data_IF_910568624558
#
_entry.id   IF_910568624558
#
_cell.length_a   1.000
_cell.length_b   1.000
_cell.length_c   1.000
_cell.angle_alpha   90.00
_cell.angle_beta   90.00
_cell.angle_gamma   90.00
#
_symmetry.space_group_name_H-M   'P 1'
#
loop_
_entity.id
_entity.type
_entity.pdbx_description
1 polymer ?
#
# COMPACT_ATOMS: atom_id res chain seq x y z
N UNK A 1 11.38 -14.47 19.88
CA UNK A 1 11.34 -14.77 21.05
C UNK A 1 11.15 -13.64 22.02
N UNK A 2 11.70 -12.46 21.49
CA UNK A 2 11.33 -11.20 21.81
C UNK A 2 10.22 -10.98 22.17
N UNK A 3 9.35 -10.44 20.95
CA UNK A 3 8.24 -10.15 20.37
C UNK A 3 7.23 -10.69 21.03
N UNK A 4 6.91 -12.14 21.37
CA UNK A 4 5.54 -12.61 22.06
C UNK A 4 5.91 -12.27 23.47
N UNK A 5 7.04 -12.32 24.16
CA UNK A 5 7.70 -12.49 25.47
C UNK A 5 7.22 -10.28 25.73
N UNK A 6 7.73 -9.29 25.12
CA UNK A 6 7.57 -8.31 25.10
C UNK A 6 5.77 -7.89 25.18
N UNK A 7 4.98 -8.56 24.43
CA UNK A 7 3.40 -8.71 23.95
C UNK A 7 2.94 -9.65 25.70
N UNK A 8 3.05 -10.66 26.24
CA UNK A 8 3.38 -11.28 27.37
C UNK A 8 3.44 -9.89 28.61
N UNK A 9 4.41 -9.28 28.12
CA UNK A 9 5.05 -8.77 29.87
C UNK A 9 4.04 -6.76 29.53
N UNK A 10 3.71 -6.86 28.86
CA UNK A 10 2.70 -5.22 27.96
C UNK A 10 1.23 -6.53 28.86
N UNK A 11 0.78 -7.43 28.43
CA UNK A 11 -0.60 -7.87 28.84
C UNK A 11 -0.87 -8.27 30.19
N UNK A 12 0.16 -8.93 30.64
CA UNK A 12 0.27 -9.01 32.29
C UNK A 12 0.25 -7.88 32.93
N UNK A 13 0.96 -6.58 32.84
CA UNK A 13 0.58 -5.66 32.96
C UNK A 13 -0.63 -4.65 32.87
N UNK A 14 -1.37 -4.63 31.48
CA UNK A 14 -2.72 -4.45 31.61
C UNK A 14 -3.24 -4.92 32.53
N UNK A 15 -3.28 -6.69 32.41
CA UNK A 15 -4.09 -7.54 33.38
C UNK A 15 -3.94 -6.74 34.94
N UNK A 16 -3.01 -6.55 35.34
CA UNK A 16 -2.35 -6.02 36.73
C UNK A 16 -2.87 -4.88 37.10
N UNK A 17 -2.72 -3.69 36.04
CA UNK A 17 -3.99 -2.37 36.01
C UNK A 17 -5.11 -2.66 36.24
N UNK A 18 -5.70 -3.36 35.23
CA UNK A 18 -7.01 -3.50 35.62
C UNK A 18 -7.41 -3.83 36.71
N UNK A 19 -7.35 -5.52 36.69
CA UNK A 19 -7.75 -5.71 37.69
C UNK A 19 -7.79 -4.72 39.13
N UNK A 20 -6.53 -4.11 39.41
CA UNK A 20 -6.53 -3.06 40.96
C UNK A 20 -7.90 -1.60 40.15
N UNK A 21 -7.67 -1.60 39.01
CA UNK A 21 -8.43 -0.33 38.82
C UNK A 21 -10.15 -0.44 39.19
N UNK A 22 -10.62 -1.71 38.16
CA UNK A 22 -12.06 -2.02 37.97
C UNK A 22 -12.44 -2.78 38.87
N UNK A 23 -11.18 -4.13 39.46
CA UNK A 23 -11.88 -5.28 40.36
C UNK A 23 -11.71 -5.11 41.60
N UNK A 24 -10.90 -4.01 42.12
CA UNK A 24 -10.49 -3.63 42.99
C UNK A 24 -9.58 -4.99 43.74
N UNK A 25 -9.10 -5.97 43.25
CA UNK A 25 -8.34 -6.57 43.61
C UNK A 25 -6.85 -7.27 42.21
N UNK A 26 -5.46 -6.76 42.57
CA UNK A 26 -4.86 -7.32 41.86
C UNK A 26 -4.64 -8.15 41.63
N UNK A 27 -4.46 -9.00 40.02
CA UNK A 27 -4.29 -10.55 39.66
C UNK A 27 -2.74 -10.59 39.68
N UNK A 28 -2.47 -11.66 39.92
CA UNK A 28 -0.75 -12.24 40.06
C UNK A 28 -0.72 -13.45 39.03
N UNK A 29 -0.24 -14.20 38.28
CA UNK A 29 0.14 -15.47 37.90
C UNK A 29 1.75 -16.50 37.95
N UNK A 30 1.07 -17.46 38.23
CA UNK A 30 2.24 -18.28 38.88
C UNK A 30 2.01 -20.09 37.70
N UNK A 31 2.67 -19.98 36.58
CA UNK A 31 3.16 -20.80 35.62
C UNK A 31 3.13 -22.39 36.48
N UNK A 32 3.45 -22.42 37.79
CA UNK A 32 3.57 -23.43 38.54
C UNK A 32 2.54 -23.73 39.54
N UNK A 33 1.77 -22.99 39.44
CA UNK A 33 0.56 -23.04 40.67
C UNK A 33 -0.53 -23.87 40.18
N UNK A 34 -1.49 -24.13 41.18
CA UNK A 34 -2.72 -24.72 40.76
C UNK A 34 -3.76 -24.41 41.76
N UNK A 35 -4.50 -23.05 41.88
CA UNK A 35 -5.05 -22.40 40.64
C UNK A 35 -3.73 -21.03 39.94
N UNK A 36 -3.72 -21.44 38.88
CA UNK A 36 -2.78 -20.57 38.13
C UNK A 36 -2.92 -18.80 38.42
N UNK A 37 -3.89 -18.24 38.81
CA UNK A 37 -4.27 -16.41 39.56
C UNK A 37 -4.22 -16.54 41.07
N UNK A 38 -3.56 -15.76 41.05
CA UNK A 38 -3.77 -15.51 42.74
C UNK A 38 -4.32 -13.95 42.86
N UNK A 39 -4.78 -13.35 43.83
CA UNK A 39 -4.51 -11.99 44.91
C UNK A 39 -3.30 -11.27 45.15
N UNK A 40 -3.28 -10.51 45.82
CA UNK A 40 -2.66 -9.86 46.48
C UNK A 40 -1.59 -9.99 48.11
N UNK A 41 -2.97 -11.15 48.27
CA UNK A 41 -3.22 -11.89 49.57
C UNK A 41 -2.52 -13.59 49.37
N UNK A 42 -2.34 -13.82 47.83
CA UNK A 42 -1.58 -14.95 47.59
C UNK A 42 -2.69 -15.88 47.63
N UNK A 43 -4.27 -15.45 47.87
CA UNK A 43 -5.32 -16.81 47.79
C UNK A 43 -5.55 -16.25 46.26
N UNK A 44 -6.91 -17.95 45.90
CA UNK A 44 -6.87 -18.31 44.55
C UNK A 44 -7.86 -16.67 44.18
N UNK A 45 -7.22 -16.21 43.15
CA UNK A 45 -8.10 -14.77 42.40
C UNK A 45 -9.39 -15.20 42.60
N UNK A 46 -10.68 -14.33 42.92
CA UNK A 46 -11.90 -14.40 42.62
C UNK A 46 -12.49 -13.57 42.11
N UNK A 47 -12.25 -12.12 41.47
CA UNK A 47 -12.66 -10.48 41.10
C UNK A 47 -12.70 -11.00 39.84
N UNK A 48 -13.02 -12.15 39.40
CA UNK A 48 -13.25 -11.57 37.61
C UNK A 48 -14.12 -11.04 37.37
N UNK A 49 -13.61 -9.90 36.17
CA UNK A 49 -14.57 -9.50 34.86
C UNK A 49 -14.64 -10.71 33.98
N UNK A 50 -15.93 -10.17 32.95
CA UNK A 50 -16.03 -11.24 31.83
C UNK A 50 -14.46 -10.47 31.23
N UNK A 51 -14.39 -9.12 30.61
CA UNK A 51 -13.38 -8.73 30.27
C UNK A 51 -11.65 -9.77 30.88
N UNK A 52 -11.15 -9.20 31.82
CA UNK A 52 -10.11 -9.72 32.55
C UNK A 52 -10.15 -11.14 32.78
N UNK A 53 -11.22 -12.24 32.55
CA UNK A 53 -11.42 -13.47 32.55
C UNK A 53 -10.68 -14.18 30.73
N UNK A 54 -11.02 -13.38 29.97
CA UNK A 54 -10.57 -13.54 28.79
C UNK A 54 -9.54 -13.01 28.26
N UNK A 55 -8.88 -11.94 28.96
CA UNK A 55 -7.44 -11.67 28.67
C UNK A 55 -6.38 -12.49 29.43
N UNK A 56 -7.18 -12.97 30.43
CA UNK A 56 -6.21 -13.89 31.86
C UNK A 56 -5.93 -15.22 31.03
N UNK A 57 -7.09 -15.96 30.20
CA UNK A 57 -6.83 -17.10 29.51
C UNK A 57 -5.88 -17.28 28.18
N UNK A 58 -6.02 -16.18 27.35
CA UNK A 58 -5.40 -16.28 26.39
C UNK A 58 -3.70 -15.98 26.66
N UNK A 59 -3.37 -15.03 28.22
CA UNK A 59 -2.12 -15.11 28.67
C UNK A 59 -1.87 -15.96 28.81
N UNK A 60 -2.68 -17.18 29.39
CA UNK A 60 -2.02 -18.56 29.74
C UNK A 60 -2.15 -18.91 29.08
N UNK A 61 -2.41 -19.33 27.53
CA UNK A 61 -2.39 -19.68 26.81
C UNK A 61 -1.08 -19.65 25.98
N UNK A 62 -0.38 -18.20 25.99
CA UNK A 62 0.74 -18.21 25.28
C UNK A 62 1.83 -18.54 26.61
N UNK A 63 1.96 -18.66 27.60
CA UNK A 63 2.60 -19.16 28.70
C UNK A 63 2.95 -21.02 28.38
N UNK A 64 1.96 -21.57 27.84
CA UNK A 64 1.68 -23.08 27.98
C UNK A 64 2.25 -23.71 26.47
N UNK A 65 2.65 -22.95 25.66
CA UNK A 65 3.12 -23.56 24.54
C UNK A 65 4.57 -22.97 24.30
N UNK A 66 5.95 -23.35 24.55
CA UNK A 66 7.04 -23.09 24.60
C UNK A 66 7.43 -23.12 23.55
N UNK A 67 6.48 -23.58 22.20
CA UNK A 67 7.23 -23.46 20.67
C UNK A 67 6.27 -22.93 20.42
N UNK A 68 5.39 -21.89 20.52
CA UNK A 68 4.57 -20.99 20.14
C UNK A 68 4.72 -20.13 19.24
N UNK A 69 5.93 -19.46 19.15
CA UNK A 69 6.68 -18.55 18.19
C UNK A 69 6.57 -19.65 16.69
N UNK A 70 6.94 -20.58 16.75
CA UNK A 70 6.96 -21.87 15.70
C UNK A 70 5.80 -22.53 15.31
N UNK A 71 4.81 -23.27 16.15
CA UNK A 71 3.33 -23.26 15.96
C UNK A 71 2.48 -22.87 15.35
N UNK A 72 2.31 -21.36 16.07
CA UNK A 72 1.39 -20.29 15.43
C UNK A 72 1.53 -18.65 16.08
N UNK A 73 2.67 -18.71 16.17
CA UNK A 73 3.07 -17.15 16.44
C UNK A 73 2.62 -15.92 16.03
N UNK A 74 1.95 -16.16 15.19
CA UNK A 74 1.48 -14.81 14.82
C UNK A 74 -0.32 -14.91 15.16
N UNK A 75 -1.05 -16.21 15.60
CA UNK A 75 -2.25 -16.60 16.12
C UNK A 75 -1.74 -16.11 17.58
N UNK A 76 -0.53 -16.25 18.66
CA UNK A 76 -0.39 -15.57 19.87
C UNK A 76 -0.37 -14.31 20.01
N UNK A 77 0.45 -13.42 19.14
CA UNK A 77 0.34 -11.94 18.82
C UNK A 77 -0.90 -11.45 18.78
N UNK A 78 -1.68 -11.71 17.82
CA UNK A 78 -3.24 -11.34 17.90
C UNK A 78 -3.80 -11.72 19.43
N UNK A 79 -3.76 -12.74 19.79
CA UNK A 79 -4.61 -12.69 21.07
C UNK A 79 -4.32 -12.07 22.40
N UNK A 80 -2.62 -11.65 22.42
CA UNK A 80 -2.14 -10.87 23.32
C UNK A 80 -2.37 -9.09 23.16
N UNK A 81 -2.37 -8.95 21.69
CA UNK A 81 -2.84 -7.56 21.89
C UNK A 81 -3.85 -7.31 21.69
N UNK A 82 -4.90 -8.13 20.93
CA UNK A 82 -6.55 -7.97 21.17
C UNK A 82 -6.87 -8.13 22.75
N UNK A 83 -6.04 -8.68 23.71
CA UNK A 83 -6.24 -9.20 24.83
C UNK A 83 -6.04 -7.37 25.50
N UNK A 84 -4.99 -6.73 24.99
CA UNK A 84 -4.50 -5.07 25.63
C UNK A 84 -5.64 -4.32 25.50
N UNK A 85 -6.11 -4.19 23.85
CA UNK A 85 -6.83 -3.58 23.13
C UNK A 85 -8.28 -3.59 24.42
N UNK A 86 -8.73 -4.39 24.03
CA UNK A 86 -10.25 -4.95 25.17
C UNK A 86 -9.53 -4.22 26.63
N UNK A 87 -8.62 -4.67 27.44
CA UNK A 87 -8.66 -4.08 28.59
C UNK A 87 -8.46 -2.18 28.67
N UNK A 88 -7.84 -2.41 27.40
CA UNK A 88 -7.63 -0.41 27.19
C UNK A 88 -8.75 0.43 27.02
N UNK A 89 -10.09 -0.25 26.68
CA UNK A 89 -11.13 0.54 26.85
C UNK A 89 -12.37 0.73 28.18
N UNK A 90 -11.19 0.10 29.19
CA UNK A 90 -11.54 0.64 30.55
C UNK A 90 -10.90 0.79 31.48
N UNK A 91 -9.44 1.35 30.81
CA UNK A 91 -8.38 1.39 31.49
C UNK A 91 -8.74 3.16 31.91
N UNK A 92 -8.05 3.87 33.05
CA UNK A 92 -7.36 4.95 33.13
C UNK A 92 -6.64 5.61 32.38
N UNK A 93 -5.58 4.65 32.49
CA UNK A 93 -4.39 4.78 31.58
C UNK A 93 -4.07 4.19 30.82
N UNK A 94 -4.53 3.52 29.40
CA UNK A 94 -4.31 2.93 28.45
C UNK A 94 -2.63 2.38 28.33
N UNK A 95 -2.43 1.16 28.10
CA UNK A 95 -1.10 0.85 27.96
C UNK A 95 -0.90 1.03 26.28
N UNK A 96 0.17 1.45 26.17
CA UNK A 96 0.72 2.15 24.69
C UNK A 96 0.67 1.20 23.70
N UNK A 97 0.17 0.81 23.33
CA UNK A 97 0.94 -0.20 21.89
C UNK A 97 1.40 0.04 20.78
N UNK A 98 1.67 1.86 20.44
CA UNK A 98 2.45 2.76 18.84
C UNK A 98 3.46 2.07 18.39
N UNK A 99 4.21 1.08 19.43
CA UNK A 99 5.65 0.40 19.08
C UNK A 99 5.16 -1.42 19.16
N UNK A 100 3.77 -1.52 19.16
CA UNK A 100 3.41 -3.00 19.02
C UNK A 100 2.40 -3.43 17.78
N UNK A 101 2.99 -4.16 17.11
CA UNK A 101 2.23 -4.78 15.54
C UNK A 101 1.80 -5.57 15.83
N UNK A 102 -0.01 -5.72 15.62
CA UNK A 102 -0.73 -6.97 15.47
C UNK A 102 -0.85 -7.49 14.20
N UNK A 103 -0.57 -7.13 13.12
CA UNK A 103 -0.32 -7.67 11.87
C UNK A 103 0.69 -7.68 11.09
N UNK A 104 1.44 -8.88 10.41
CA UNK A 104 2.38 -8.30 9.80
C UNK A 104 2.95 -7.32 8.61
N UNK A 105 3.88 -6.99 8.51
CA UNK A 105 4.09 -5.99 6.86
C UNK A 105 3.43 -6.61 6.11
N UNK A 106 3.09 -5.60 4.86
CA UNK A 106 3.13 -5.97 3.63
C UNK A 106 2.70 -7.03 2.64
N UNK A 107 3.12 -7.91 2.53
CA UNK A 107 3.25 -9.18 1.87
C UNK A 107 3.23 -10.60 2.59
N UNK A 108 3.79 -10.77 3.80
CA UNK A 108 3.13 -11.11 4.75
C UNK A 108 1.87 -11.32 5.46
N UNK A 109 1.18 -9.98 5.57
CA UNK A 109 -0.04 -9.53 6.16
C UNK A 109 -1.07 -10.14 5.74
N UNK A 110 -0.90 -11.86 5.72
CA UNK A 110 -2.24 -12.85 5.28
C UNK A 110 -3.15 -12.86 5.67
N UNK A 111 -3.43 -11.93 6.96
CA UNK A 111 -4.79 -11.60 7.05
C UNK A 111 -6.08 -10.70 6.15
N UNK A 112 -5.31 -9.84 5.29
CA UNK A 112 -5.54 -8.38 4.61
C UNK A 112 -6.24 -9.06 3.94
N UNK A 113 -7.38 -8.05 3.31
CA UNK A 113 -8.15 -7.92 1.81
C UNK A 113 -6.87 -8.87 0.91
N UNK A 114 -6.33 -7.99 0.72
CA UNK A 114 -4.91 -8.02 -0.38
C UNK A 114 -4.90 -9.93 -0.57
N UNK A 115 -5.41 -10.71 0.69
CA UNK A 115 -5.04 -12.00 0.90
C UNK A 115 -6.07 -13.08 1.17
N UNK A 116 -6.95 -12.10 1.21
CA UNK A 116 -8.49 -12.49 1.59
C UNK A 116 -9.98 -12.28 1.23
N UNK A 117 -9.72 -11.57 0.07
CA UNK A 117 -10.66 -11.14 -0.88
C UNK A 117 -11.44 -12.39 -1.46
N UNK A 118 -10.53 -13.51 -2.31
CA UNK A 118 -11.26 -14.69 -2.60
C UNK A 118 -11.25 -16.24 -1.66
N UNK A 119 -11.47 -15.73 -0.42
CA UNK A 119 -11.62 -17.15 0.85
C UNK A 119 -12.70 -17.80 -0.10
N UNK A 120 -13.89 -16.55 -0.19
CA UNK A 120 -15.40 -17.58 -0.31
C UNK A 120 -15.31 -18.18 -2.05
N UNK A 121 -14.71 -17.95 -2.93
CA UNK A 121 -14.23 -18.48 -4.01
C UNK A 121 -13.55 -19.45 -4.25
N UNK A 122 -12.56 -20.05 -3.18
CA UNK A 122 -11.60 -20.96 -2.78
C UNK A 122 -10.55 -20.84 -3.62
N UNK A 123 -10.27 -19.68 -4.53
CA UNK A 123 -9.18 -19.95 -4.81
C UNK A 123 -8.72 -18.53 -5.82
N UNK A 124 -7.48 -17.84 -5.57
CA UNK A 124 -7.26 -16.66 -6.47
C UNK A 124 -7.55 -16.79 -7.86
N UNK A 125 -7.76 -16.24 -8.83
CA UNK A 125 -8.08 -16.26 -10.39
C UNK A 125 -6.72 -15.48 -11.24
N UNK A 126 -6.32 -16.45 -12.23
CA UNK A 126 -5.49 -16.55 -12.14
C UNK A 126 -5.05 -14.66 -13.06
N UNK A 127 -6.22 -14.14 -13.26
CA UNK A 127 -5.56 -12.28 -13.53
C UNK A 127 -5.09 -11.68 -12.22
N UNK A 128 -5.23 -12.73 -11.33
CA UNK A 128 -4.67 -11.62 -9.95
C UNK A 128 -3.81 -12.99 -9.21
N UNK A 129 -3.41 -14.46 -9.52
CA UNK A 129 -2.49 -15.20 -8.79
C UNK A 129 -1.49 -14.44 -8.35
N UNK A 130 -0.70 -13.99 -9.54
CA UNK A 130 0.69 -13.91 -9.50
C UNK A 130 1.22 -12.98 -8.91
N UNK A 131 0.62 -12.18 -7.83
CA UNK A 131 0.81 -11.25 -6.94
C UNK A 131 0.06 -11.58 -5.69
N UNK A 132 -1.56 -12.21 -5.87
CA UNK A 132 -1.88 -12.40 -4.53
C UNK A 132 -2.00 -13.68 -3.62
N UNK A 133 -1.21 -14.55 -4.47
CA UNK A 133 -0.96 -16.03 -3.94
C UNK A 133 0.34 -16.34 -3.95
N UNK A 134 0.84 -17.36 -2.87
CA UNK A 134 2.39 -18.00 -2.84
C UNK A 134 3.35 -18.19 -3.94
N UNK A 135 2.72 -19.24 -4.92
CA UNK A 135 2.96 -19.89 -6.16
C UNK A 135 2.59 -19.50 -7.10
N UNK A 136 2.13 -17.71 -7.35
CA UNK A 136 1.87 -17.24 -8.60
C UNK A 136 3.13 -16.68 -9.15
N UNK A 137 3.97 -15.98 -8.53
CA UNK A 137 4.95 -15.48 -9.06
C UNK A 137 6.13 -16.60 -9.63
N UNK A 138 6.17 -17.17 -8.87
CA UNK A 138 7.25 -18.55 -9.66
C UNK A 138 6.28 -19.21 -10.29
N UNK A 139 5.35 -19.64 -10.33
CA UNK A 139 4.74 -20.33 -11.95
C UNK A 139 4.64 -19.78 -13.06
N UNK A 140 4.56 -17.62 -12.93
CA UNK A 140 4.95 -16.78 -13.74
C UNK A 140 6.08 -16.66 -14.40
N UNK A 141 7.09 -16.50 -13.59
CA UNK A 141 8.36 -16.65 -13.64
C UNK A 141 8.89 -18.11 -14.64
N UNK A 142 8.27 -19.49 -14.31
CA UNK A 142 8.63 -20.53 -14.90
C UNK A 142 7.95 -20.96 -16.13
N UNK A 143 6.57 -20.49 -16.31
CA UNK A 143 6.19 -20.83 -17.46
C UNK A 143 5.20 -19.36 -18.13
N UNK A 144 5.86 -18.00 -17.87
CA UNK A 144 5.02 -17.22 -18.60
C UNK A 144 3.55 -17.06 -18.45
N UNK A 145 2.61 -17.68 -17.43
CA UNK A 145 1.14 -17.40 -17.50
C UNK A 145 0.45 -17.56 -16.17
N UNK A 146 -0.10 -16.81 -16.22
CA UNK A 146 -1.00 -16.78 -14.45
C UNK A 146 -1.85 -17.48 -14.67
N UNK A 147 -2.11 -18.19 -14.03
CA UNK A 147 -3.38 -19.31 -13.38
C UNK A 147 -3.92 -19.16 -12.19
N UNK A 148 -5.14 -20.02 -12.04
CA UNK A 148 -5.66 -19.79 -10.49
C UNK A 148 -5.13 -20.80 -9.91
N UNK A 149 -4.82 -19.84 -8.65
CA UNK A 149 -3.70 -20.13 -7.37
C UNK A 149 -4.68 -20.64 -6.05
N UNK A 150 -4.32 -21.52 -5.38
CA UNK A 150 -5.18 -21.63 -3.88
C UNK A 150 -4.83 -20.27 -2.87
N UNK A 151 -5.83 -20.26 -2.16
CA UNK A 151 -6.00 -19.14 -1.39
C UNK A 151 -4.22 -19.71 -0.47
N UNK A 152 -3.77 -18.14 -0.32
CA UNK A 152 -2.63 -18.08 1.04
C UNK A 152 -2.21 -17.16 1.55
N UNK A 153 -1.96 -17.58 3.03
CA UNK A 153 -2.01 -16.49 4.17
C UNK A 153 -0.50 -15.88 3.90
N UNK A 154 -0.89 -14.51 2.58
CA UNK A 154 0.18 -13.82 2.31
C UNK A 154 1.02 -14.40 1.16
N UNK A 155 2.21 -13.59 0.74
CA UNK A 155 2.90 -14.32 0.20
C UNK A 155 4.62 -15.30 1.12
N UNK A 156 4.93 -16.30 0.65
CA UNK A 156 5.87 -16.59 1.24
C UNK A 156 7.55 -16.30 0.86
N UNK A 157 8.43 -17.55 1.74
CA UNK A 157 9.72 -17.13 1.12
C UNK A 157 9.72 -17.74 0.12
N UNK A 158 9.26 -18.53 -0.18
CA UNK A 158 9.26 -19.46 -1.47
C UNK A 158 8.91 -18.75 -2.64
N UNK A 159 7.62 -17.24 -2.51
CA UNK A 159 7.61 -16.31 -3.68
C UNK A 159 8.43 -16.01 -4.08
N UNK A 160 9.75 -15.57 -3.25
CA UNK A 160 10.62 -14.81 -4.01
C UNK A 160 12.36 -15.81 -3.87
N UNK A 161 12.17 -16.21 -2.88
CA UNK A 161 13.63 -17.47 -2.69
C UNK A 161 13.16 -18.70 -3.58
N UNK A 162 14.09 -19.26 -4.73
CA UNK A 162 13.83 -20.89 -5.37
C UNK A 162 14.47 -21.53 -4.44
N UNK A 163 15.16 -21.20 -3.82
CA UNK A 163 16.02 -22.32 -2.71
C UNK A 163 15.69 -21.75 -1.12
N UNK A 164 15.29 -22.33 -0.59
CA UNK A 164 15.28 -21.87 1.22
C UNK A 164 16.13 -22.51 1.92
N UNK A 165 17.69 -22.97 0.93
CA UNK A 165 18.74 -23.86 2.30
C UNK A 165 20.00 -22.61 1.68
N UNK A 166 19.64 -22.49 0.30
CA UNK A 166 20.87 -21.36 0.05
C UNK A 166 20.22 -19.70 -0.16
N UNK A 167 18.91 -19.75 0.23
CA UNK A 167 18.17 -18.30 -0.05
C UNK A 167 18.90 -17.63 -1.43
N UNK A 168 18.61 -18.41 -2.34
CA UNK A 168 18.79 -18.22 -3.85
C UNK A 168 17.21 -17.86 -4.14
N UNK A 169 17.46 -16.41 -5.34
CA UNK A 169 16.06 -15.54 -5.75
C UNK A 169 15.94 -16.39 -6.93
N UNK A 170 14.83 -16.48 -7.51
CA UNK A 170 14.31 -16.25 -8.92
C UNK A 170 14.81 -14.89 -9.43
N UNK A 171 15.03 -15.21 -10.86
CA UNK A 171 15.93 -13.89 -11.42
C UNK A 171 14.89 -14.11 -12.61
N UNK A 172 14.70 -12.37 -13.04
CA UNK A 172 14.17 -11.79 -13.58
C UNK A 172 14.90 -10.70 -14.33
N UNK A 173 15.53 -11.13 -15.78
CA UNK A 173 16.18 -10.32 -16.35
C UNK A 173 15.20 -8.60 -17.12
N UNK A 174 14.18 -9.50 -16.82
CA UNK A 174 13.16 -7.73 -17.74
C UNK A 174 11.62 -8.36 -17.62
N UNK A 175 10.75 -7.15 -17.44
CA UNK A 175 9.41 -7.49 -17.35
C UNK A 175 8.72 -6.60 -18.30
N UNK A 176 7.66 -7.42 -18.77
CA UNK A 176 6.69 -6.16 -20.04
C UNK A 176 5.32 -5.77 -19.51
N UNK A 177 5.78 -4.62 -19.38
CA UNK A 177 4.36 -3.56 -18.99
C UNK A 177 3.46 -3.70 -19.56
N UNK A 178 1.76 -3.32 -18.95
CA UNK A 178 1.04 -3.33 -19.74
C UNK A 178 1.22 -2.30 -20.87
N UNK A 179 1.89 -1.70 -20.98
CA UNK A 179 1.87 -1.19 -22.47
C UNK A 179 2.66 -1.50 -23.48
N UNK A 180 3.19 -2.43 -23.41
CA UNK A 180 3.97 -3.65 -24.00
C UNK A 180 5.29 -3.48 -24.18
N UNK A 181 5.75 -2.18 -23.55
CA UNK A 181 6.88 -2.27 -23.18
C UNK A 181 7.79 -3.73 -22.56
N UNK A 182 9.06 -3.46 -22.50
CA UNK A 182 9.95 -4.32 -21.73
C UNK A 182 10.94 -4.14 -21.00
N UNK A 183 10.64 -3.24 -20.03
CA UNK A 183 12.05 -2.94 -19.81
C UNK A 183 12.92 -3.58 -18.52
N UNK A 184 13.84 -3.08 -17.99
CA UNK A 184 14.50 -4.13 -17.00
C UNK A 184 15.57 -2.50 -16.53
N UNK A 185 16.36 -2.88 -15.08
CA UNK A 185 17.29 -2.00 -14.03
C UNK A 185 18.56 -3.24 -14.02
N UNK A 186 18.64 -4.36 -15.31
CA UNK A 186 20.00 -5.20 -14.98
C UNK A 186 21.37 -3.97 -15.65
N UNK A 187 20.51 -2.98 -16.58
CA UNK A 187 21.75 -2.17 -16.53
C UNK A 187 22.34 -1.35 -16.18
N UNK A 188 21.56 -0.70 -15.22
CA UNK A 188 21.85 0.00 -14.03
C UNK A 188 22.78 -0.52 -12.82
N UNK A 189 22.19 -1.57 -12.07
CA UNK A 189 23.20 -2.77 -11.56
C UNK A 189 22.38 -3.97 -11.65
N UNK A 190 23.31 -5.28 -11.80
CA UNK A 190 23.55 -6.37 -12.52
C UNK A 190 22.26 -7.43 -11.36
N UNK A 191 22.99 -6.75 -10.07
CA UNK A 191 22.45 -7.73 -9.00
C UNK A 191 21.17 -7.43 -8.48
N UNK A 192 20.97 -5.98 -8.18
CA UNK A 192 20.14 -4.88 -7.70
C UNK A 192 19.06 -5.00 -8.46
N UNK A 193 19.33 -5.12 -9.93
CA UNK A 193 18.27 -4.95 -11.08
C UNK A 193 17.88 -6.11 -11.30
N UNK A 194 18.22 -7.49 -11.29
CA UNK A 194 17.79 -8.55 -11.17
C UNK A 194 16.67 -8.77 -10.14
N UNK A 195 16.97 -8.13 -8.71
CA UNK A 195 16.22 -8.29 -7.57
C UNK A 195 14.88 -7.25 -7.46
N UNK A 196 15.26 -6.37 -8.25
CA UNK A 196 13.79 -5.29 -8.67
C UNK A 196 12.92 -5.63 -10.00
N UNK A 197 13.32 -5.69 -10.86
CA UNK A 197 12.84 -6.78 -12.07
C UNK A 197 11.94 -7.51 -11.15
N UNK A 198 12.05 -8.75 -10.31
CA UNK A 198 11.38 -9.73 -9.29
C UNK A 198 9.95 -9.18 -8.84
N UNK A 199 10.51 -7.73 -7.87
CA UNK A 199 9.28 -6.93 -7.58
C UNK A 199 8.10 -6.02 -8.97
N UNK A 200 9.15 -5.60 -10.00
CA UNK A 200 8.35 -5.02 -11.00
C UNK A 200 7.53 -6.21 -11.31
N UNK A 201 7.76 -7.67 -11.37
CA UNK A 201 6.52 -8.13 -12.34
C UNK A 201 5.06 -8.38 -11.41
N UNK A 202 4.85 -7.43 -10.43
CA UNK A 202 3.56 -6.99 -9.50
C UNK A 202 3.36 -5.69 -9.53
N UNK A 203 4.35 -4.60 -9.41
CA UNK A 203 4.62 -3.21 -9.04
C UNK A 203 4.54 -2.98 -10.10
N UNK A 204 4.09 -3.08 -11.22
CA UNK A 204 4.00 -2.73 -12.47
C UNK A 204 2.63 -1.97 -12.99
N UNK A 205 2.07 -1.72 -12.29
CA UNK A 205 0.24 -1.70 -12.48
C UNK A 205 -0.06 -2.38 -13.55
N UNK A 206 -1.48 -2.68 -14.12
CA UNK A 206 -2.03 -2.85 -14.84
C UNK A 206 -3.05 -2.62 -15.87
N UNK A 207 -2.76 -1.54 -16.33
CA UNK A 207 -3.18 -0.02 -17.33
C UNK A 207 -2.39 0.59 -17.80
N UNK A 208 -2.72 0.89 -18.13
CA UNK A 208 -1.71 2.03 -19.53
C UNK A 208 -2.23 2.80 -20.34
N UNK A 209 -1.23 4.23 -20.70
CA UNK A 209 -1.78 4.84 -21.86
C UNK A 209 -2.40 4.16 -22.65
N UNK A 210 -1.86 3.25 -23.34
CA UNK A 210 -2.37 2.16 -24.81
C UNK A 210 -3.67 1.37 -24.40
N UNK A 211 -3.78 1.32 -22.62
CA UNK A 211 -5.47 0.48 -22.98
C UNK A 211 -6.32 1.28 -22.67
N UNK A 212 -6.43 2.22 -22.23
CA UNK A 212 -6.83 3.06 -22.31
C UNK A 212 -7.54 3.89 -23.55
N UNK A 213 -6.02 4.15 -24.54
CA UNK A 213 -6.64 4.27 -26.21
C UNK A 213 -7.59 3.27 -26.70
N UNK A 214 -7.01 2.02 -26.04
CA UNK A 214 -7.63 0.93 -26.92
C UNK A 214 -9.49 1.35 -26.66
N UNK A 215 -9.88 1.66 -25.19
CA UNK A 215 -11.38 1.97 -25.00
C UNK A 215 -11.71 2.73 -25.57
N UNK A 216 -10.91 4.06 -25.74
CA UNK A 216 -11.75 4.91 -26.33
C UNK A 216 -11.80 5.06 -27.75
N UNK A 217 -11.01 4.40 -28.37
CA UNK A 217 -10.87 4.00 -29.57
C UNK A 217 -10.91 5.23 -30.37
N UNK A 218 -12.24 5.79 -31.58
CA UNK A 218 -12.29 6.80 -32.47
C UNK A 218 -13.18 7.91 -31.70
N UNK A 219 -13.65 7.62 -30.45
CA UNK A 219 -14.52 8.49 -30.16
C UNK A 219 -14.30 9.93 -30.35
N UNK A 220 -14.60 11.49 -30.37
CA UNK A 220 -14.57 12.47 -29.93
C UNK A 220 -14.64 12.84 -28.24
N UNK A 221 -13.34 13.69 -28.03
CA UNK A 221 -12.97 13.68 -26.68
C UNK A 221 -14.64 14.03 -25.86
N UNK A 222 -15.74 14.69 -26.17
CA UNK A 222 -16.56 14.88 -25.53
C UNK A 222 -18.04 14.26 -25.94
N UNK A 223 -17.64 13.32 -26.57
CA UNK A 223 -18.76 11.79 -26.88
C UNK A 223 -18.79 11.26 -25.81
N UNK A 224 -20.40 10.95 -25.39
CA UNK A 224 -21.46 10.09 -24.20
C UNK A 224 -21.36 8.84 -25.31
N UNK A 225 -20.44 7.80 -24.36
CA UNK A 225 -20.46 6.63 -24.93
C UNK A 225 -20.89 5.51 -23.94
N UNK A 226 -22.18 4.52 -23.45
CA UNK A 226 -22.55 3.77 -22.69
C UNK A 226 -21.01 2.51 -22.95
N UNK A 227 -20.01 2.27 -23.96
CA UNK A 227 -19.24 1.41 -24.08
C UNK A 227 -18.02 1.66 -23.10
N UNK A 228 -17.54 3.06 -22.84
CA UNK A 228 -16.95 3.77 -21.85
C UNK A 228 -17.03 3.00 -20.29
N UNK A 229 -16.13 2.80 -19.69
CA UNK A 229 -16.05 2.74 -17.95
C UNK A 229 -14.54 3.16 -17.92
N UNK A 230 -14.58 3.12 -16.13
CA UNK A 230 -13.02 3.46 -15.42
C UNK A 230 -11.85 2.05 -15.96
N UNK A 231 -11.18 2.81 -16.20
CA UNK A 231 -9.98 1.44 -16.10
C UNK A 231 -8.95 1.70 -15.00
N UNK A 232 -8.44 0.92 -13.98
CA UNK A 232 -7.50 1.14 -13.26
C UNK A 232 -6.59 0.73 -13.23
N UNK A 233 -5.26 1.63 -12.90
CA UNK A 233 -4.30 1.18 -13.16
C UNK A 233 -3.50 0.06 -12.25
N UNK A 234 -4.40 0.15 -10.60
CA UNK A 234 -4.35 -1.10 -10.06
C UNK A 234 -3.10 -0.29 -9.20
N UNK A 235 -3.46 -0.74 -7.68
CA UNK A 235 -2.22 -0.30 -6.28
C UNK A 235 -0.72 -0.26 -6.88
N UNK A 236 0.32 0.15 -6.18
CA UNK A 236 1.47 0.52 -6.38
C UNK A 236 1.54 0.34 -7.52
N UNK A 237 1.64 1.55 -8.63
CA UNK A 237 2.21 0.98 -9.96
C UNK A 237 3.76 1.28 -9.58
N UNK A 238 4.35 1.74 -8.80
CA UNK A 238 6.12 2.08 -8.50
C UNK A 238 6.71 1.69 -9.71
N UNK A 239 7.07 0.83 -10.28
CA UNK A 239 7.37 0.63 -11.55
C UNK A 239 7.03 1.47 -12.74
N UNK A 240 5.79 1.68 -12.85
CA UNK A 240 5.04 2.64 -13.64
C UNK A 240 5.54 3.62 -13.93
N UNK A 241 5.89 4.15 -12.09
CA UNK A 241 5.99 5.97 -12.21
C UNK A 241 7.45 5.66 -12.44
N UNK A 242 8.24 4.60 -11.72
CA UNK A 242 9.71 5.11 -12.07
C UNK A 242 10.42 5.30 -12.92
N UNK A 243 9.96 3.88 -14.13
CA UNK A 243 10.17 4.24 -15.86
C UNK A 243 8.96 5.15 -16.52
N UNK A 244 8.77 5.94 -15.67
CA UNK A 244 7.55 6.97 -16.68
C UNK A 244 7.27 6.94 -18.00
N UNK A 245 7.80 7.45 -18.82
CA UNK A 245 7.70 7.32 -20.18
C UNK A 245 7.95 6.34 -21.06
N UNK A 246 8.71 5.42 -20.59
CA UNK A 246 9.21 3.99 -20.97
C UNK A 246 8.18 3.04 -20.60
N UNK A 247 7.17 3.37 -19.73
CA UNK A 247 6.42 2.54 -18.93
C UNK A 247 4.73 2.82 -19.43
N UNK A 248 4.67 4.08 -19.85
CA UNK A 248 3.53 5.13 -19.81
C UNK A 248 2.24 4.52 -19.51
N UNK A 249 3.02 4.35 -17.99
CA UNK A 249 1.57 3.91 -16.79
C UNK A 249 0.85 5.14 -16.32
N UNK A 250 0.87 6.04 -16.47
CA UNK A 250 -0.05 7.19 -16.66
C UNK A 250 -0.24 7.41 -18.01
N UNK A 251 -1.67 8.16 -18.42
CA UNK A 251 -2.32 8.44 -19.41
C UNK A 251 -1.53 9.58 -20.37
N UNK A 252 -0.66 9.99 -21.25
CA UNK A 252 0.01 10.57 -22.09
C UNK A 252 -0.76 11.28 -23.08
N UNK A 253 -1.16 12.74 -23.31
CA UNK A 253 -2.11 13.31 -23.77
C UNK A 253 -0.52 13.02 -25.61
N UNK A 254 -1.19 13.02 -26.32
CA UNK A 254 -0.94 13.60 -27.91
C UNK A 254 -0.04 14.55 -27.99
N UNK A 255 1.00 14.54 -28.58
CA UNK A 255 2.01 15.53 -28.23
C UNK A 255 2.69 16.55 -27.37
N UNK A 256 2.78 16.14 -26.48
CA UNK A 256 3.32 15.93 -25.09
C UNK A 256 4.81 14.98 -25.21
N UNK A 257 5.69 15.65 -24.75
CA UNK A 257 6.75 15.07 -24.00
C UNK A 257 6.84 14.97 -22.97
N UNK A 258 7.05 13.80 -22.58
CA UNK A 258 6.99 13.14 -20.95
C UNK A 258 8.11 12.54 -20.35
N UNK A 259 8.83 12.75 -19.08
CA UNK A 259 9.98 12.29 -18.30
C UNK A 259 9.72 11.11 -18.85
N UNK A 260 10.89 10.07 -18.79
CA UNK A 260 11.21 8.97 -18.74
C UNK A 260 11.97 8.85 -17.58
N UNK A 261 12.23 7.32 -17.24
CA UNK A 261 12.82 6.88 -16.01
C UNK A 261 13.56 7.74 -14.87
N UNK A 262 13.22 7.81 -13.92
CA UNK A 262 13.67 8.78 -13.26
C UNK A 262 15.14 8.53 -12.29
N UNK A 263 16.21 9.12 -12.66
CA UNK A 263 17.52 8.61 -12.67
C UNK A 263 18.18 9.33 -11.12
N UNK A 264 18.09 8.19 -10.03
CA UNK A 264 18.89 8.51 -8.88
C UNK A 264 20.05 8.37 -8.72
N UNK A 265 20.87 8.91 -7.99
CA UNK A 265 22.14 8.59 -7.66
C UNK A 265 22.58 7.20 -7.49
N UNK A 266 24.03 7.10 -8.19
CA UNK A 266 24.19 5.91 -8.15
C UNK A 266 24.14 5.03 -7.07
N UNK A 267 23.53 3.63 -6.09
CA UNK A 267 23.36 3.23 -5.02
C UNK A 267 22.07 3.30 -4.73
N UNK A 268 21.27 3.70 -4.89
CA UNK A 268 19.76 4.56 -4.97
C UNK A 268 18.82 4.75 -6.03
N UNK A 269 19.20 3.72 -7.37
CA UNK A 269 18.59 4.03 -8.32
C UNK A 269 17.60 2.50 -8.83
N UNK A 270 17.45 1.84 -7.59
CA UNK A 270 16.87 0.26 -7.79
C UNK A 270 16.05 0.52 -6.74
N UNK A 271 14.85 -0.46 -6.68
CA UNK A 271 13.92 -0.78 -5.52
C UNK A 271 14.66 -1.09 -4.33
N UNK A 272 15.34 -2.38 -4.34
CA UNK A 272 16.12 -2.37 -3.08
C UNK A 272 17.42 -1.97 -2.38
N UNK A 273 17.59 -0.99 -3.16
CA UNK A 273 18.95 0.35 -2.71
C UNK A 273 17.74 1.22 -1.17
N UNK A 274 16.49 1.49 -1.82
CA UNK A 274 15.62 2.31 -1.34
C UNK A 274 14.94 1.60 -0.01
N UNK A 275 14.66 0.36 -0.83
CA UNK A 275 13.54 -0.03 0.49
C UNK A 275 14.06 -1.55 1.00
N UNK A 276 13.89 -1.78 2.41
CA UNK A 276 14.29 -3.11 3.12
C UNK A 276 13.32 -4.14 2.35
N UNK A 277 13.72 -5.06 2.07
CA UNK A 277 13.00 -6.35 1.71
C UNK A 277 12.85 -7.15 1.78
N UNK A 278 12.23 -7.17 3.23
CA UNK A 278 11.86 -8.18 4.54
C UNK A 278 10.74 -7.17 5.41
N UNK A 279 11.55 -6.22 5.60
CA UNK A 279 10.71 -5.15 6.69
C UNK A 279 9.49 -4.46 5.43
N UNK A 280 9.80 -4.33 4.34
CA UNK A 280 9.21 -3.52 3.18
C UNK A 280 8.41 -2.20 3.50
N UNK A 281 9.54 -1.64 4.30
CA UNK A 281 9.79 -0.39 4.58
C UNK A 281 10.73 0.37 4.13
N UNK A 282 10.62 1.98 3.78
CA UNK A 282 11.73 2.81 2.91
C UNK A 282 13.14 2.75 4.19
N UNK A 283 14.18 2.96 3.37
CA UNK A 283 15.49 3.20 4.88
C UNK A 283 15.75 4.30 4.90
N UNK A 284 14.61 5.25 5.64
CA UNK A 284 14.65 6.74 5.66
C UNK A 284 15.73 7.55 6.00
N UNK A 285 16.54 6.67 6.94
CA UNK A 285 17.80 6.97 7.50
C UNK A 285 18.67 7.42 6.74
N UNK A 286 18.84 6.92 5.24
CA UNK A 286 19.29 7.08 4.59
C UNK A 286 19.50 8.20 3.42
N UNK A 287 18.24 8.50 3.35
CA UNK A 287 17.90 9.43 2.45
C UNK A 287 18.33 10.77 3.23
N UNK A 288 18.19 11.36 4.70
CA UNK A 288 18.23 12.23 5.55
C UNK A 288 20.24 12.77 5.76
N UNK A 289 20.75 11.50 5.25
CA UNK A 289 22.41 11.91 4.29
C UNK A 289 22.66 12.94 3.27
N UNK A 290 21.96 13.34 2.84
CA UNK A 290 21.49 14.19 1.48
C UNK A 290 20.19 14.98 1.32
N UNK A 291 19.30 14.67 1.98
CA UNK A 291 18.20 15.50 2.38
C UNK A 291 17.84 15.82 3.40
N UNK A 292 18.26 17.28 3.84
CA UNK A 292 17.98 18.07 5.08
C UNK A 292 16.87 18.01 5.53
N UNK A 293 16.16 17.50 6.75
CA UNK A 293 14.96 17.42 7.21
C UNK A 293 14.40 16.35 7.34
N UNK A 294 14.83 15.28 6.91
CA UNK A 294 14.73 13.38 7.09
C UNK A 294 14.82 12.93 8.27
N UNK A 295 13.91 12.99 9.21
CA UNK A 295 13.99 12.47 10.70
C UNK A 295 13.08 11.10 10.73
N UNK A 296 12.32 10.70 9.97
CA UNK A 296 11.36 10.09 10.22
C UNK A 296 11.18 9.61 8.84
N UNK A 297 10.30 8.20 8.49
CA UNK A 297 9.39 8.06 7.19
C UNK A 297 8.58 8.97 6.76
N UNK A 298 7.88 9.99 7.34
CA UNK A 298 6.80 10.85 6.95
C UNK A 298 7.50 11.73 6.53
N UNK A 299 8.40 12.19 7.05
CA UNK A 299 9.52 13.42 6.74
C UNK A 299 9.94 13.13 4.63
N UNK A 300 9.71 11.87 4.31
CA UNK A 300 9.95 11.85 2.70
C UNK A 300 9.33 12.71 2.06
N UNK A 301 8.11 13.09 1.88
CA UNK A 301 7.18 13.50 1.71
C UNK A 301 7.70 15.32 1.45
N UNK A 302 8.41 15.40 2.19
CA UNK A 302 9.22 17.10 2.72
C UNK A 302 9.80 16.80 1.96
N UNK A 303 10.76 16.02 1.13
CA UNK A 303 12.04 16.38 0.38
C UNK A 303 11.48 17.23 -1.15
N UNK A 304 12.61 18.03 -1.22
CA UNK A 304 12.48 19.19 -2.63
C UNK A 304 13.30 19.06 -2.99
N UNK A 305 13.48 19.28 -4.46
CA UNK A 305 14.60 18.69 -5.28
C UNK A 305 14.99 20.14 -6.38
N UNK A 306 14.05 21.27 -6.11
CA UNK A 306 13.91 22.18 -6.73
C UNK A 306 12.61 23.47 -6.08
N UNK A 307 13.40 24.51 -6.30
CA UNK A 307 12.42 25.93 -5.97
C UNK A 307 11.52 26.07 -6.58
N UNK A 308 10.88 25.45 -7.52
CA UNK A 308 9.98 25.69 -8.74
C UNK A 308 8.51 24.93 -7.84
N UNK A 309 7.56 26.49 -8.13
CA UNK A 309 6.38 26.19 -7.78
C UNK A 309 5.41 24.98 -8.99
N UNK A 310 5.47 24.05 -8.99
CA UNK A 310 4.54 23.46 -9.91
C UNK A 310 2.84 23.60 -9.83
N UNK A 311 2.54 23.65 -8.16
CA UNK A 311 0.78 23.60 -8.21
C UNK A 311 0.39 24.69 -8.80
N UNK A 312 0.91 26.05 -8.59
CA UNK A 312 0.40 27.08 -8.61
C UNK A 312 0.45 27.91 -7.36
N UNK A 313 0.31 26.83 -6.10
CA UNK A 313 -0.15 27.68 -5.48
C UNK A 313 0.58 28.71 -4.22
N UNK A 314 1.83 28.81 -5.14
CA UNK A 314 2.58 29.96 -4.90
C UNK A 314 3.92 29.34 -3.12
N UNK A 315 3.72 28.38 -3.00
CA UNK A 315 4.19 27.66 -1.84
C UNK A 315 5.58 26.88 -2.42
N UNK A 316 6.74 27.47 -2.72
CA UNK A 316 8.37 26.79 -3.18
C UNK A 316 8.60 26.44 -1.90
N UNK A 317 8.33 26.41 -0.57
CA UNK A 317 8.59 25.53 0.39
C UNK A 317 8.33 24.41 0.51
N UNK A 318 7.35 23.37 0.12
CA UNK A 318 6.84 21.99 0.65
C UNK A 318 7.84 21.26 -0.43
N UNK A 319 6.93 19.86 -0.21
CA UNK A 319 8.09 18.60 -0.67
C UNK A 319 7.30 18.16 -2.17
N UNK A 320 7.47 17.64 -3.11
CA UNK A 320 7.34 17.08 -4.18
C UNK A 320 5.92 16.65 -4.00
N UNK A 321 5.65 15.70 -2.48
CA UNK A 321 4.40 15.71 -2.10
C UNK A 321 3.39 16.86 -2.23
N UNK A 322 3.64 17.48 -2.05
CA UNK A 322 2.68 18.68 -1.73
C UNK A 322 2.10 19.00 -3.06
N UNK A 323 2.69 19.63 -3.83
CA UNK A 323 2.84 19.63 -5.20
C UNK A 323 1.60 18.88 -6.16
N UNK A 324 2.36 17.65 -6.09
CA UNK A 324 1.48 16.61 -6.31
C UNK A 324 -0.45 16.56 -5.57
N UNK A 325 -0.57 17.02 -4.57
CA UNK A 325 -1.49 16.92 -4.17
C UNK A 325 -2.69 17.80 -3.96
N UNK A 326 -1.84 19.09 -3.75
CA UNK A 326 -2.71 20.41 -4.53
C UNK A 326 -3.14 20.38 -6.06
N UNK A 327 -1.93 19.65 -7.12
CA UNK A 327 -2.46 19.39 -8.53
C UNK A 327 -3.95 17.98 -8.52
N UNK A 328 -3.45 17.39 -7.33
CA UNK A 328 -4.43 16.71 -7.82
C UNK A 328 -5.82 16.61 -7.24
N UNK A 329 -5.79 17.95 -6.01
CA UNK A 329 -7.33 18.32 -5.56
C UNK A 329 -7.94 19.44 -6.79
N UNK A 330 -7.12 20.32 -7.24
CA UNK A 330 -7.50 21.02 -8.74
C UNK A 330 -7.85 20.23 -9.78
N UNK A 331 -7.44 18.85 -10.04
CA UNK A 331 -8.03 18.32 -10.86
C UNK A 331 -9.37 17.11 -10.51
N UNK A 332 -9.76 17.11 -9.21
CA UNK A 332 -11.08 16.71 -8.58
C UNK A 332 -12.21 17.44 -9.27
N UNK A 333 -11.45 19.03 -9.09
CA UNK A 333 -12.67 20.15 -8.66
C UNK A 333 -12.66 20.01 -10.74
N UNK A 334 -11.37 20.31 -11.16
CA UNK A 334 -11.82 20.69 -13.15
C UNK A 334 -12.69 19.55 -13.29
N UNK A 335 -12.67 17.82 -12.62
CA UNK A 335 -13.69 17.35 -13.70
C UNK A 335 -15.03 17.35 -12.97
N UNK A 336 -15.17 17.96 -12.38
CA UNK A 336 -16.92 18.04 -11.73
C UNK A 336 -17.12 19.55 -12.29
N UNK A 337 -16.07 20.08 -12.49
CA UNK A 337 -16.85 21.17 -13.28
C UNK A 337 -16.69 20.80 -14.98
N UNK A 338 -15.87 20.24 -15.62
CA UNK A 338 -16.18 19.35 -16.87
C UNK A 338 -17.61 18.76 -16.63
N UNK A 339 -17.42 17.58 -15.92
CA UNK A 339 -18.91 17.26 -16.30
C UNK A 339 -20.11 17.70 -15.73
N UNK A 340 -20.21 18.92 -14.90
CA UNK A 340 -21.68 19.72 -14.78
C UNK A 340 -21.45 20.93 -16.07
N UNK A 341 -20.24 21.24 -16.53
CA UNK A 341 -20.49 21.59 -18.33
C UNK A 341 -21.11 20.68 -19.31
N UNK A 342 -21.01 19.39 -19.39
CA UNK A 342 -21.33 18.92 -20.67
C UNK A 342 -22.74 18.09 -20.57
N UNK A 343 -23.75 18.59 -21.40
CA UNK A 343 -25.27 18.03 -21.85
C UNK A 343 -25.36 16.02 -21.72
N UNK A 344 -25.87 15.60 -20.98
CA UNK A 344 -25.83 14.59 -20.49
C UNK A 344 -25.23 13.81 -19.73
N UNK A 345 -23.78 14.49 -19.19
CA UNK A 345 -23.12 13.77 -18.29
C UNK A 345 -23.30 14.29 -16.75
N UNK A 346 -23.24 12.69 -15.76
CA UNK A 346 -23.66 13.40 -14.47
C UNK A 346 -22.36 14.19 -13.44
N UNK A 347 -22.60 15.10 -12.03
CA UNK A 347 -22.07 14.90 -11.22
C UNK A 347 -21.20 13.68 -11.13
N UNK A 348 -19.52 14.56 -10.90
CA UNK A 348 -18.52 12.92 -10.46
C UNK A 348 -17.90 13.44 -9.09
N UNK A 349 -18.10 11.97 -8.51
CA UNK A 349 -17.61 11.88 -7.27
C UNK A 349 -16.19 10.88 -7.19
N UNK A 350 -15.29 11.11 -5.76
CA UNK A 350 -14.20 10.10 -5.62
C UNK A 350 -14.42 10.00 -4.42
N UNK A 351 -14.19 8.29 -4.69
CA UNK A 351 -13.71 7.62 -3.12
C UNK A 351 -12.85 6.74 -3.59
N UNK A 352 -11.36 6.95 -2.31
CA UNK A 352 -10.45 6.02 -2.77
C UNK A 352 -10.86 4.10 -1.94
N UNK A 353 -11.47 4.48 -1.55
CA UNK A 353 -11.84 3.58 -0.46
C UNK A 353 -12.94 2.15 -0.50
N UNK A 354 -13.76 3.00 -1.69
CA UNK A 354 -14.81 2.71 -1.94
C UNK A 354 -14.60 2.29 -3.74
N UNK A 355 -14.99 0.49 -4.07
CA UNK A 355 -14.99 0.34 -5.85
C UNK A 355 -16.39 0.64 -5.92
N UNK A 356 -16.41 1.30 -7.36
CA UNK A 356 -15.20 1.02 -8.11
C UNK A 356 -14.94 2.72 -8.81
N UNK A 357 -14.82 3.44 -7.38
CA UNK A 357 -14.01 4.79 -6.75
C UNK A 357 -14.51 5.89 -7.40
N UNK A 358 -14.99 6.16 -8.54
CA UNK A 358 -15.92 6.99 -9.39
C UNK A 358 -17.41 6.63 -9.39
N UNK A 359 -17.96 7.82 -8.47
CA UNK A 359 -20.04 7.93 -8.33
C UNK A 359 -20.38 8.79 -8.94
N UNK A 360 -21.87 8.83 -8.76
CA UNK A 360 -22.41 9.96 -9.21
C UNK A 360 -23.29 10.51 -8.30
N UNK A 361 -23.74 11.96 -8.18
CA UNK A 361 -24.62 12.50 -7.54
C UNK A 361 -25.54 11.29 -6.32
N UNK A 362 -25.98 10.17 -7.18
CA UNK A 362 -26.58 9.29 -6.54
C UNK A 362 -26.50 7.89 -5.57
N UNK A 363 -24.42 8.05 -5.46
CA UNK A 363 -23.66 7.38 -4.84
C UNK A 363 -23.40 5.73 -5.57
N UNK A 364 -24.06 6.18 -7.17
CA UNK A 364 -24.25 4.67 -8.15
C UNK A 364 -22.84 4.93 -8.64
N UNK A 365 -22.45 3.42 -9.21
CA UNK A 365 -21.35 4.01 -10.23
C UNK A 365 -21.52 4.86 -11.06
N UNK A 366 -20.23 5.43 -11.04
CA UNK A 366 -19.95 6.37 -12.98
C UNK A 366 -20.02 5.57 -14.06
N UNK A 367 -20.97 6.23 -14.79
CA UNK A 367 -21.14 5.42 -15.85
C UNK A 367 -21.52 6.36 -17.34
N UNK A 368 -21.28 7.74 -17.00
CA UNK A 368 -21.35 9.19 -18.39
C UNK A 368 -20.66 9.63 -18.49
N UNK A 369 -19.46 8.31 -19.13
CA UNK A 369 -17.81 8.74 -19.68
C UNK A 369 -18.08 9.38 -21.07
N UNK A 370 -17.08 10.39 -21.36
CA UNK A 370 -16.32 11.05 -22.09
C UNK A 370 -15.20 10.52 -22.29
N UNK A 371 -14.51 10.48 -23.17
CA UNK A 371 -12.83 10.25 -23.38
C UNK A 371 -11.75 11.31 -22.61
N UNK A 372 -12.19 12.41 -22.75
CA UNK A 372 -11.64 14.02 -22.41
C UNK A 372 -11.63 13.46 -20.42
N UNK A 373 -12.89 13.07 -19.99
CA UNK A 373 -13.21 12.85 -18.40
C UNK A 373 -12.16 11.57 -18.35
N UNK A 374 -12.60 10.71 -18.66
CA UNK A 374 -11.80 9.46 -18.60
C UNK A 374 -10.70 9.39 -18.21
N UNK A 375 -9.62 9.86 -19.24
CA UNK A 375 -8.54 10.05 -19.15
C UNK A 375 -7.84 11.03 -18.09
N UNK A 376 -8.68 12.01 -17.74
CA UNK A 376 -8.21 13.03 -16.57
C UNK A 376 -8.59 12.39 -14.87
N UNK A 377 -9.53 11.31 -15.25
CA UNK A 377 -9.99 10.13 -14.00
C UNK A 377 -8.93 9.04 -14.00
N UNK A 378 -8.33 8.58 -14.92
CA UNK A 378 -7.19 7.68 -15.01
C UNK A 378 -5.62 8.32 -14.41
N UNK A 379 -5.42 9.95 -14.98
CA UNK A 379 -4.21 10.10 -14.27
C UNK A 379 -4.99 10.39 -12.48
N UNK A 380 -5.71 10.95 -12.31
CA UNK A 380 -6.20 11.25 -10.96
C UNK A 380 -6.07 9.79 -10.53
N UNK A 381 -6.57 8.96 -10.45
CA UNK A 381 -6.32 7.47 -10.03
C UNK A 381 -4.67 6.94 -10.13
N UNK A 382 -4.60 7.22 -11.01
CA UNK A 382 -2.45 7.18 -11.17
C UNK A 382 -2.39 7.90 -9.95
N UNK A 383 -2.31 9.16 -9.75
CA UNK A 383 -1.32 10.09 -8.95
C UNK A 383 -2.08 9.68 -7.71
N UNK A 384 -2.96 8.78 -7.10
CA UNK A 384 -3.62 8.27 -5.88
C UNK A 384 -2.94 6.96 -5.61
N UNK A 385 -2.60 6.39 -6.45
CA UNK A 385 -2.28 4.81 -6.22
C UNK A 385 -1.24 4.06 -5.97
N UNK A 386 -0.39 4.95 -6.31
CA UNK A 386 1.28 5.26 -5.52
C UNK A 386 1.52 5.94 -4.88
N UNK A 387 1.45 5.62 -3.54
CA UNK A 387 1.88 6.43 -2.25
C UNK A 387 3.46 7.29 -2.11
N UNK A 388 4.21 6.20 -3.01
CA UNK A 388 5.61 6.60 -3.18
C UNK A 388 6.30 7.63 -4.77
N UNK A 389 4.96 8.18 -4.99
CA UNK A 389 4.70 8.40 -6.32
C UNK A 389 5.93 9.99 -6.49
N UNK A 390 5.54 10.78 -5.42
CA UNK A 390 6.40 11.75 -5.28
C UNK A 390 8.36 11.39 -5.31
N UNK A 391 8.25 10.40 -4.92
CA UNK A 391 10.07 10.03 -5.14
C UNK A 391 10.36 9.31 -6.34
N UNK A 392 9.24 7.96 -6.91
CA UNK A 392 9.47 7.12 -7.72
C UNK A 392 9.66 8.25 -9.31
N UNK A 393 9.08 9.30 -9.02
CA UNK A 393 9.28 9.91 -10.62
C UNK A 393 7.79 11.25 -10.36
N UNK A 394 8.12 11.65 -9.20
CA UNK A 394 7.04 13.30 -8.81
C UNK A 394 7.32 14.28 -10.09
N UNK A 395 7.98 14.37 -10.95
CA UNK A 395 7.93 15.05 -11.85
C UNK A 395 7.16 14.58 -13.42
N UNK A 396 7.43 13.40 -13.56
CA UNK A 396 6.42 13.05 -14.26
C UNK A 396 5.14 12.45 -14.43
N UNK A 397 4.72 12.13 -12.84
CA UNK A 397 3.09 12.82 -11.96
C UNK A 397 2.59 14.12 -12.60
N UNK A 398 3.25 15.25 -11.68
CA UNK A 398 3.14 16.39 -12.49
C UNK A 398 2.77 16.71 -13.55
N UNK A 399 3.30 16.60 -14.78
CA UNK A 399 3.28 16.39 -16.30
C UNK A 399 1.84 15.59 -16.45
N UNK A 400 1.31 14.47 -15.59
CA UNK A 400 -0.09 13.61 -16.49
C UNK A 400 -0.92 14.55 -15.73
N UNK A 401 -0.39 15.46 -14.31
CA UNK A 401 -1.86 16.23 -13.76
C UNK A 401 -2.36 17.44 -14.61
N UNK A 402 -0.87 18.26 -14.85
CA UNK A 402 -0.75 19.06 -15.92
C UNK A 402 -1.85 18.99 -16.79
N UNK A 403 -1.14 18.08 -17.59
CA UNK A 403 -2.08 17.91 -18.99
C UNK A 403 -3.54 17.10 -19.04
N UNK A 404 -3.69 16.98 -17.75
CA UNK A 404 -4.91 16.42 -17.47
C UNK A 404 -6.24 17.45 -17.12
N UNK A 405 -5.08 18.68 -16.29
CA UNK A 405 -6.06 19.57 -16.09
C UNK A 405 -6.30 20.65 -17.72
N UNK A 406 -4.84 21.28 -18.08
CA UNK A 406 -5.43 21.66 -19.13
C UNK A 406 -6.40 20.94 -20.56
N UNK A 407 -6.53 19.75 -20.51
CA UNK A 407 -7.08 18.72 -21.50
C UNK A 407 -8.75 18.92 -21.02
N UNK A 408 -8.85 19.32 -19.98
CA UNK A 408 -10.16 19.57 -19.62
C UNK A 408 -10.87 20.14 -19.12
N UNK A 409 -9.80 21.49 -19.15
CA UNK A 409 -10.19 23.38 -19.74
C UNK A 409 -9.65 23.68 -17.62
N UNK A 410 -9.37 22.91 -17.29
CA UNK A 410 -8.34 23.13 -16.21
C UNK A 410 -7.87 24.76 -15.77
N UNK A 411 -7.39 25.65 -14.90
CA UNK A 411 -6.83 26.40 -15.20
C UNK A 411 -5.21 26.57 -14.60
N UNK A 412 -4.34 26.42 -15.61
CA UNK A 412 -3.27 26.10 -14.98
C UNK A 412 -2.28 27.43 -15.17
N UNK A 413 -3.02 28.48 -15.26
CA UNK A 413 -1.94 29.64 -15.52
C UNK A 413 -0.82 30.36 -14.51
N UNK A 414 -1.44 29.90 -12.91
CA UNK A 414 -0.19 29.66 -11.92
C UNK A 414 0.58 28.52 -12.06
N UNK A 415 0.18 27.55 -12.46
CA UNK A 415 1.07 26.06 -12.70
C UNK A 415 2.12 26.28 -13.23
N UNK A 416 3.22 25.52 -12.82
CA UNK A 416 4.26 25.23 -13.76
C UNK A 416 4.60 24.04 -14.73
N UNK A 417 4.65 23.47 -15.66
CA UNK A 417 4.66 22.06 -16.24
C UNK A 417 6.52 21.49 -16.08
N UNK A 418 6.34 20.75 -15.72
CA UNK A 418 8.08 19.84 -15.35
C UNK A 418 8.42 19.61 -16.77
#
# INVERSE_FOLDING_TARGET
MGEIQGLQEMLYGAMQAYSSEVAGSQVTYDAASYPYFFDDAGESFAAWTPRLAKAAYNYQVSQKDPGEFAHGGKYIIQLLYDSIESLNEALSTPVDLSAANRIDHGHFAGSEEAFRHWDEDGAVPGSCSRCHSAEGLPLYIEQGVSIEQPTANGLNCATCHNDLTTFTRYESESVEFPSGATLSLIEVDAENGLDANLCLNCHQGRESTVSVDRLIGDLGDDELSEALRFLNIHYFAAGASLFGNEAQGAYQYEGKEYLGRNEHVPGFDTCVECHDTHALEVKFEECGDCHEGVASPEDLQNIRISEVDFDGDGDVTEGIAGEIETMREALLLAMQEYAAGIEGVDGITYNSDAYPYFFNEAEENYSTWTPALLRAAYNYQYATKDPGGFAHNGQYILQALYDSLEAIGGDVSAATRP
#
